data_IF_045450845624
#
_entry.id   IF_045450845624
#
_cell.length_a   1.000
_cell.length_b   1.000
_cell.length_c   1.000
_cell.angle_alpha   90.00
_cell.angle_beta   90.00
_cell.angle_gamma   90.00
#
_symmetry.space_group_name_H-M   'P 1'
#
loop_
_entity.id
_entity.type
_entity.pdbx_description
1 polymer ?
#
# COMPACT_ATOMS: atom_id res chain seq x y z
N UNK A 1 -141.33 114.88 2.49
CA UNK A 1 -141.23 113.47 1.92
C UNK A 1 -140.12 113.56 1.02
N UNK A 2 -139.81 114.21 0.07
CA UNK A 2 -138.61 114.11 -0.73
C UNK A 2 -137.36 114.74 0.06
N UNK A 3 -137.18 115.17 0.46
CA UNK A 3 -136.04 115.68 1.65
C UNK A 3 -135.45 114.53 2.61
N UNK A 4 -136.50 113.88 3.50
CA UNK A 4 -136.74 112.76 4.43
C UNK A 4 -135.64 110.96 3.31
N UNK A 5 -136.53 111.01 2.20
CA UNK A 5 -136.04 109.92 1.77
C UNK A 5 -134.85 109.83 1.11
N UNK A 6 -134.56 111.32 0.41
CA UNK A 6 -132.97 111.62 0.27
C UNK A 6 -131.29 111.20 1.22
N UNK A 7 -132.92 112.02 2.48
CA UNK A 7 -131.67 111.62 3.56
C UNK A 7 -131.67 110.63 4.29
N UNK A 8 -132.22 109.24 4.13
CA UNK A 8 -132.12 108.04 4.49
C UNK A 8 -131.81 107.51 3.40
N UNK A 9 -131.84 107.68 2.28
CA UNK A 9 -130.98 107.00 0.95
C UNK A 9 -129.49 107.45 1.15
N UNK A 10 -129.00 108.71 1.48
CA UNK A 10 -127.96 109.43 1.72
C UNK A 10 -127.37 108.74 2.80
N UNK A 11 -127.89 108.86 4.18
CA UNK A 11 -127.45 107.90 4.88
C UNK A 11 -127.00 106.18 4.97
N UNK A 12 -127.89 105.75 4.36
CA UNK A 12 -127.83 104.33 4.06
C UNK A 12 -126.95 104.29 3.05
N UNK A 13 -126.29 104.94 2.08
CA UNK A 13 -125.28 104.89 0.89
C UNK A 13 -124.03 105.33 1.66
N UNK A 14 -124.25 106.23 2.62
CA UNK A 14 -122.73 106.59 3.76
C UNK A 14 -122.35 105.19 4.64
N UNK A 15 -123.50 104.64 5.05
CA UNK A 15 -123.53 103.58 5.81
C UNK A 15 -122.94 101.97 4.76
N UNK A 16 -123.40 102.10 4.37
CA UNK A 16 -122.98 101.09 2.76
C UNK A 16 -121.29 101.66 2.45
N UNK A 17 -121.11 102.79 1.65
CA UNK A 17 -119.59 102.78 1.72
C UNK A 17 -118.94 102.30 2.96
N UNK A 18 -118.98 102.75 4.13
CA UNK A 18 -118.62 102.57 5.64
C UNK A 18 -118.50 100.71 5.81
N UNK A 19 -118.90 100.39 5.46
CA UNK A 19 -119.41 98.82 5.37
C UNK A 19 -117.79 98.06 4.05
N UNK A 20 -118.61 98.55 3.18
CA UNK A 20 -117.58 98.75 1.73
C UNK A 20 -115.88 98.86 2.28
N UNK A 21 -115.91 100.27 3.03
CA UNK A 21 -114.87 100.65 3.44
C UNK A 21 -113.69 99.86 4.18
N UNK A 22 -114.80 98.84 5.15
CA UNK A 22 -113.92 97.93 5.94
C UNK A 22 -114.12 96.92 6.00
N UNK A 23 -114.42 95.74 4.63
CA UNK A 23 -114.18 94.77 3.63
C UNK A 23 -112.84 95.25 3.17
N UNK A 24 -112.57 96.54 2.41
CA UNK A 24 -111.53 96.85 1.82
C UNK A 24 -110.95 96.56 2.57
N UNK A 25 -110.68 97.48 4.02
CA UNK A 25 -109.45 97.00 5.37
C UNK A 25 -109.42 95.77 5.51
N UNK A 26 -109.91 95.39 5.50
CA UNK A 26 -110.06 93.72 6.04
C UNK A 26 -109.10 92.47 4.34
N UNK A 27 -110.02 93.02 3.38
CA UNK A 27 -109.10 92.10 2.49
C UNK A 27 -107.70 92.77 2.05
N UNK A 28 -107.40 94.06 2.28
CA UNK A 28 -106.28 94.55 2.50
C UNK A 28 -105.29 94.11 3.22
N UNK A 29 -105.36 94.43 4.53
CA UNK A 29 -105.18 93.19 5.67
C UNK A 29 -104.59 91.54 5.51
N UNK A 30 -105.26 91.22 4.90
CA UNK A 30 -105.30 89.26 4.40
C UNK A 30 -104.80 89.53 3.43
N UNK A 31 -104.47 89.93 2.64
CA UNK A 31 -103.71 89.91 1.37
C UNK A 31 -102.05 90.52 1.87
N UNK A 32 -102.20 91.94 2.45
CA UNK A 32 -100.71 91.79 3.24
C UNK A 32 -99.87 90.42 4.09
N UNK A 33 -101.26 90.11 5.10
CA UNK A 33 -100.56 88.94 5.68
C UNK A 33 -100.46 87.46 4.66
N UNK A 34 -100.95 87.63 3.86
CA UNK A 34 -100.89 86.49 2.92
C UNK A 34 -99.75 87.01 1.99
N UNK A 35 -99.01 87.74 1.69
CA UNK A 35 -97.71 88.37 1.30
C UNK A 35 -96.51 87.97 2.08
N UNK A 36 -96.82 88.22 3.53
CA UNK A 36 -95.81 87.67 4.51
C UNK A 36 -95.64 86.51 4.39
N UNK A 37 -96.74 85.85 4.59
CA UNK A 37 -96.41 84.33 4.67
C UNK A 37 -95.77 83.72 3.44
N UNK A 38 -95.88 83.85 2.16
CA UNK A 38 -95.55 83.76 0.69
C UNK A 38 -93.99 83.97 0.61
N UNK A 39 -93.18 85.23 1.43
CA UNK A 39 -91.99 85.85 1.84
C UNK A 39 -91.38 85.06 2.71
N UNK A 40 -92.22 84.37 3.45
CA UNK A 40 -91.70 83.27 4.73
C UNK A 40 -91.39 81.75 3.80
N UNK A 41 -92.65 81.56 3.33
CA UNK A 41 -92.38 80.21 2.84
C UNK A 41 -91.30 80.27 1.21
N UNK A 42 -90.84 81.56 0.72
CA UNK A 42 -89.87 81.22 0.12
C UNK A 42 -88.56 81.45 0.48
N UNK A 43 -88.17 82.29 1.72
CA UNK A 43 -87.20 81.31 2.63
C UNK A 43 -87.00 80.37 2.55
N UNK A 44 -88.05 79.05 3.43
CA UNK A 44 -88.00 77.96 3.62
C UNK A 44 -87.72 77.26 2.81
N UNK A 45 -88.14 77.24 1.46
CA UNK A 45 -88.29 76.90 0.05
C UNK A 45 -86.66 77.05 -0.44
N UNK A 46 -86.01 78.51 -0.11
CA UNK A 46 -84.28 78.65 -0.78
C UNK A 46 -83.57 77.58 0.62
N UNK A 47 -83.90 77.75 1.23
CA UNK A 47 -83.45 77.05 2.38
C UNK A 47 -83.17 75.52 2.26
N UNK A 48 -84.43 74.43 1.88
CA UNK A 48 -84.93 73.49 1.94
C UNK A 48 -83.83 73.09 0.16
N UNK A 49 -83.40 74.09 -0.52
CA UNK A 49 -82.66 73.67 -1.49
C UNK A 49 -81.47 73.38 -1.24
N UNK A 50 -80.75 74.74 -0.46
CA UNK A 50 -79.46 74.48 -0.06
C UNK A 50 -79.29 73.26 0.54
N UNK A 51 -80.42 72.56 1.92
CA UNK A 51 -79.95 71.48 2.10
C UNK A 51 -79.64 70.60 1.08
N UNK A 52 -81.04 70.31 0.13
CA UNK A 52 -80.72 69.52 -0.38
C UNK A 52 -80.02 68.90 -1.68
N UNK A 53 -78.88 70.62 -1.65
CA UNK A 53 -77.85 70.21 -2.24
C UNK A 53 -76.50 70.12 -1.55
N UNK A 54 -76.64 70.11 -0.49
CA UNK A 54 -75.52 70.12 0.88
C UNK A 54 -75.72 68.77 1.05
N UNK A 55 -77.03 67.98 0.73
CA UNK A 55 -77.40 66.39 0.74
C UNK A 55 -76.77 65.80 -0.13
N UNK A 56 -77.52 66.53 -1.58
CA UNK A 56 -76.64 65.86 -2.78
C UNK A 56 -75.00 65.75 -2.87
N UNK A 57 -74.09 66.71 -2.60
CA UNK A 57 -73.05 66.66 -2.06
C UNK A 57 -72.30 65.51 -1.43
N UNK A 58 -73.33 65.24 -0.34
CA UNK A 58 -72.87 64.15 1.22
C UNK A 58 -72.84 63.00 -0.02
N UNK A 59 -74.03 62.58 -0.84
CA UNK A 59 -73.95 61.53 -1.48
C UNK A 59 -73.42 61.32 -2.71
N UNK A 60 -72.60 62.61 -3.54
CA UNK A 60 -71.46 61.85 -4.21
C UNK A 60 -70.25 61.80 -3.41
N UNK A 61 -70.31 62.22 -2.66
CA UNK A 61 -68.49 61.72 -1.36
C UNK A 61 -68.72 60.43 -1.28
N UNK A 62 -69.84 60.05 -0.76
CA UNK A 62 -70.48 58.34 -0.42
C UNK A 62 -69.91 57.46 -1.54
N UNK A 63 -70.76 58.02 -2.63
CA UNK A 63 -70.71 57.16 -4.06
C UNK A 63 -69.05 57.18 -4.47
N UNK A 64 -68.50 57.78 -4.26
CA UNK A 64 -66.69 57.97 -5.19
C UNK A 64 -66.11 56.97 -3.83
N UNK A 65 -66.05 57.44 -2.40
CA UNK A 65 -65.33 56.59 -1.45
C UNK A 65 -66.01 54.99 -1.38
N UNK A 66 -67.00 54.51 -1.63
CA UNK A 66 -67.79 52.98 -2.14
C UNK A 66 -67.24 52.43 -3.17
N UNK A 67 -67.14 53.41 -4.45
CA UNK A 67 -65.93 52.85 -5.69
C UNK A 67 -64.41 52.87 -4.88
N UNK A 68 -63.75 53.19 -4.12
CA UNK A 68 -62.43 53.28 -3.91
C UNK A 68 -62.34 52.43 -2.99
N UNK A 69 -63.31 51.66 -1.88
CA UNK A 69 -63.36 50.65 -1.73
C UNK A 69 -63.41 48.88 -2.57
N UNK A 70 -64.03 49.17 -3.15
CA UNK A 70 -64.82 48.26 -4.37
C UNK A 70 -63.52 48.10 -5.15
N UNK A 71 -62.38 48.94 -5.90
CA UNK A 71 -61.21 49.18 -6.18
C UNK A 71 -60.10 48.96 -5.22
N UNK A 72 -60.42 48.77 -4.29
CA UNK A 72 -59.53 48.44 -2.54
C UNK A 72 -59.85 46.80 -2.75
N UNK A 73 -60.91 46.80 -2.53
CA UNK A 73 -61.10 45.18 -2.78
C UNK A 73 -60.84 43.91 -3.54
N UNK A 74 -61.31 44.96 -4.76
CA UNK A 74 -59.99 44.02 -6.01
C UNK A 74 -58.69 43.68 -5.93
N UNK A 75 -58.24 44.78 -5.18
CA UNK A 75 -56.73 44.85 -5.08
C UNK A 75 -56.27 43.49 -4.01
N UNK A 76 -56.90 43.35 -3.17
CA UNK A 76 -57.21 42.79 -1.91
C UNK A 76 -56.86 41.42 -2.02
N UNK A 77 -58.28 41.04 -3.42
CA UNK A 77 -58.01 39.73 -3.92
C UNK A 77 -56.98 39.34 -4.80
N UNK A 78 -56.13 40.61 -5.72
CA UNK A 78 -55.30 39.91 -6.25
C UNK A 78 -53.94 39.53 -5.48
N UNK A 79 -53.49 40.21 -4.33
CA UNK A 79 -52.94 40.35 -3.31
C UNK A 79 -52.63 38.73 -2.62
N UNK A 80 -54.19 38.57 -2.15
CA UNK A 80 -54.74 37.00 -1.86
C UNK A 80 -53.76 36.02 -2.52
N UNK A 81 -54.29 36.09 -4.26
CA UNK A 81 -53.51 34.96 -4.95
C UNK A 81 -52.17 35.17 -5.11
N UNK A 82 -51.27 36.31 -4.71
CA UNK A 82 -50.03 35.83 -4.71
C UNK A 82 -49.49 35.19 -3.56
N UNK A 83 -49.74 35.74 -2.58
CA UNK A 83 -49.59 35.35 -1.45
C UNK A 83 -50.00 33.58 -1.09
N UNK A 84 -51.53 33.49 -1.72
CA UNK A 84 -51.77 31.49 -1.85
C UNK A 84 -50.49 30.92 -2.97
N UNK A 85 -50.14 31.93 -4.28
CA UNK A 85 -49.48 30.97 -4.75
C UNK A 85 -47.66 30.76 -4.05
N UNK A 86 -47.59 32.04 -2.98
CA UNK A 86 -46.34 31.65 -2.59
C UNK A 86 -46.12 30.80 -1.31
N UNK A 87 -47.16 30.64 -1.23
CA UNK A 87 -47.89 29.44 0.31
C UNK A 87 -47.62 28.26 -0.77
N UNK A 88 -47.72 28.00 -1.83
CA UNK A 88 -47.74 26.60 -2.38
C UNK A 88 -46.36 26.09 -2.51
N UNK A 89 -45.44 27.55 -3.36
CA UNK A 89 -44.23 27.47 -3.75
C UNK A 89 -43.09 26.99 -2.36
N UNK A 90 -43.82 27.44 -1.39
CA UNK A 90 -42.76 27.52 -0.06
C UNK A 90 -43.29 26.02 0.42
N UNK A 91 -44.79 25.58 0.48
CA UNK A 91 -44.81 23.69 0.67
C UNK A 91 -43.65 23.08 -0.06
N UNK A 92 -43.77 23.35 -1.41
CA UNK A 92 -43.12 22.48 -2.29
C UNK A 92 -41.38 22.57 -1.83
N UNK A 93 -40.64 23.90 -1.66
CA UNK A 93 -39.63 23.71 -0.76
C UNK A 93 -39.60 22.75 0.10
N UNK A 94 -40.27 23.29 1.46
CA UNK A 94 -40.55 22.25 2.71
C UNK A 94 -40.65 20.42 2.08
N UNK A 95 -41.15 20.07 1.48
CA UNK A 95 -41.45 18.63 1.25
C UNK A 95 -39.70 18.59 0.34
N UNK A 96 -39.61 19.40 -0.88
CA UNK A 96 -38.06 19.18 -0.79
C UNK A 96 -37.07 19.10 0.19
N UNK A 97 -36.46 19.96 1.43
CA UNK A 97 -35.73 19.89 2.55
C UNK A 97 -35.91 18.86 3.31
N UNK A 98 -37.46 18.26 3.20
CA UNK A 98 -37.52 16.83 3.94
C UNK A 98 -37.07 15.82 3.34
N UNK A 99 -37.32 16.00 1.86
CA UNK A 99 -36.58 14.93 0.87
C UNK A 99 -35.12 14.78 0.98
N UNK A 100 -34.61 16.23 1.32
CA UNK A 100 -33.28 15.78 1.48
C UNK A 100 -32.81 15.84 2.82
N UNK A 101 -33.13 15.72 3.76
CA UNK A 101 -32.79 15.31 5.08
C UNK A 101 -33.23 13.98 5.11
N UNK A 102 -33.91 13.30 4.80
CA UNK A 102 -34.29 12.20 4.72
C UNK A 102 -32.93 11.58 4.05
N UNK A 103 -32.43 11.85 2.49
CA UNK A 103 -31.42 10.80 1.92
C UNK A 103 -30.17 11.40 2.73
N UNK A 104 -29.83 12.42 3.50
CA UNK A 104 -29.00 13.07 4.82
C UNK A 104 -28.82 11.41 5.60
N UNK A 105 -30.12 11.53 6.37
CA UNK A 105 -29.69 10.54 7.52
C UNK A 105 -29.22 9.27 7.05
N UNK A 106 -30.12 8.95 6.04
CA UNK A 106 -29.39 7.71 4.98
C UNK A 106 -28.32 7.50 4.99
N UNK A 107 -27.46 8.69 4.29
CA UNK A 107 -26.31 8.72 4.29
C UNK A 107 -25.46 8.68 5.31
N UNK A 108 -26.24 9.52 6.54
CA UNK A 108 -25.63 8.87 7.88
C UNK A 108 -24.81 7.70 8.37
N UNK A 109 -26.02 6.82 8.09
CA UNK A 109 -26.10 5.75 8.83
C UNK A 109 -25.07 4.81 7.84
N UNK A 110 -25.43 4.85 6.50
CA UNK A 110 -24.22 4.05 5.81
C UNK A 110 -22.70 4.39 6.10
N UNK A 111 -22.24 6.14 6.16
CA UNK A 111 -21.28 6.23 6.98
C UNK A 111 -20.72 5.36 8.07
N UNK A 112 -21.89 5.35 8.66
CA UNK A 112 -22.07 4.87 10.16
C UNK A 112 -21.18 3.40 10.11
N UNK A 113 -22.21 2.43 9.55
CA UNK A 113 -21.80 0.97 8.83
C UNK A 113 -20.43 0.98 8.23
N UNK A 114 -20.23 1.82 7.55
CA UNK A 114 -18.69 2.23 6.75
C UNK A 114 -17.04 2.30 7.52
N UNK A 115 -17.98 3.13 9.31
CA UNK A 115 -17.15 3.59 10.13
C UNK A 115 -16.68 2.04 10.96
N UNK A 116 -17.79 1.53 11.18
CA UNK A 116 -17.43 0.19 12.20
C UNK A 116 -16.63 -1.09 11.57
N UNK A 117 -16.78 -1.20 9.96
CA UNK A 117 -16.09 -2.11 9.27
C UNK A 117 -14.79 -1.54 9.23
N UNK A 118 -14.41 -0.39 8.79
CA UNK A 118 -13.31 0.20 8.94
C UNK A 118 -12.39 0.21 10.38
N UNK A 119 -13.11 0.53 11.70
CA UNK A 119 -12.98 -0.02 12.44
C UNK A 119 -12.57 -1.59 12.74
N UNK A 120 -13.40 -2.63 12.61
CA UNK A 120 -13.23 -4.03 12.56
C UNK A 120 -11.52 -4.29 11.63
N UNK A 121 -11.64 -3.47 10.19
CA UNK A 121 -10.48 -3.90 9.29
C UNK A 121 -9.00 -3.34 10.81
N UNK A 122 -8.88 -2.06 10.93
CA UNK A 122 -7.76 -2.25 11.69
C UNK A 122 -7.30 -2.83 12.76
N UNK A 123 -8.46 -2.92 13.41
CA UNK A 123 -8.44 -4.32 14.85
C UNK A 123 -7.71 -5.48 13.92
N UNK A 124 -8.06 -6.21 12.78
CA UNK A 124 -7.30 -7.47 12.55
C UNK A 124 -6.04 -7.10 11.88
N UNK A 125 -5.88 -5.40 11.34
CA UNK A 125 -4.28 -5.31 10.69
C UNK A 125 -3.70 -5.03 11.98
N UNK A 126 -3.97 -4.54 13.61
CA UNK A 126 -3.63 -4.77 14.34
C UNK A 126 -2.79 -6.22 14.74
N UNK A 127 -3.62 -7.10 15.03
CA UNK A 127 -3.52 -8.50 14.97
C UNK A 127 -2.36 -8.90 14.09
N UNK A 128 -2.62 -8.90 12.77
CA UNK A 128 -1.87 -9.46 11.56
C UNK A 128 0.31 -8.87 12.03
N UNK A 129 -0.21 -7.03 12.37
CA UNK A 129 1.21 -7.02 12.56
C UNK A 129 1.81 -7.28 13.79
N UNK A 130 0.72 -7.57 15.16
CA UNK A 130 2.37 -8.58 15.88
C UNK A 130 1.91 -10.05 15.93
N UNK A 131 1.30 -10.66 14.96
CA UNK A 131 1.94 -11.90 14.52
C UNK A 131 3.31 -11.83 13.12
N UNK A 132 3.28 -11.02 12.36
CA UNK A 132 4.21 -10.88 11.42
C UNK A 132 5.78 -10.83 12.53
N UNK A 133 5.82 -9.70 13.82
CA UNK A 133 6.37 -9.48 14.71
C UNK A 133 6.95 -10.50 15.34
N UNK A 134 6.04 -11.51 15.47
CA UNK A 134 6.50 -12.60 16.51
C UNK A 134 7.24 -13.67 15.26
N UNK A 135 6.40 -14.00 14.03
CA UNK A 135 7.06 -14.81 12.74
C UNK A 135 8.69 -14.14 12.77
N UNK A 136 8.66 -12.79 12.65
CA UNK A 136 10.14 -12.21 12.10
C UNK A 136 10.95 -12.57 13.68
N UNK A 137 10.92 -12.34 14.72
CA UNK A 137 11.57 -12.74 15.81
C UNK A 137 12.35 -13.95 15.67
N UNK A 138 10.62 -14.97 15.76
CA UNK A 138 11.01 -16.86 15.54
C UNK A 138 12.48 -16.81 13.86
N UNK A 139 11.74 -16.01 13.06
CA UNK A 139 13.11 -16.20 11.86
C UNK A 139 14.21 -15.87 12.34
N UNK A 140 14.51 -14.67 12.99
CA UNK A 140 15.64 -14.88 13.37
C UNK A 140 16.40 -15.85 14.77
N UNK A 141 15.47 -16.04 15.60
CA UNK A 141 16.34 -17.70 16.35
C UNK A 141 16.51 -18.46 15.34
N UNK A 142 15.46 -18.90 14.59
CA UNK A 142 16.24 -20.10 13.54
C UNK A 142 17.34 -19.61 12.51
N UNK A 143 17.86 -18.04 12.01
CA UNK A 143 18.37 -18.27 11.23
C UNK A 143 19.68 -17.77 12.58
N UNK A 144 19.85 -17.74 13.86
CA UNK A 144 21.10 -18.09 14.62
C UNK A 144 21.01 -19.22 15.17
N UNK A 145 20.35 -19.96 15.47
CA UNK A 145 20.63 -21.57 15.35
C UNK A 145 21.32 -22.76 13.94
N UNK A 146 20.85 -21.85 13.11
CA UNK A 146 21.32 -22.80 11.69
C UNK A 146 22.60 -22.34 11.71
N UNK A 147 22.83 -20.66 11.85
CA UNK A 147 24.49 -20.42 12.02
C UNK A 147 25.29 -20.90 12.71
N UNK A 148 25.00 -21.41 14.09
CA UNK A 148 25.61 -22.34 14.77
C UNK A 148 25.33 -23.86 14.61
N UNK A 149 24.54 -24.79 14.00
CA UNK A 149 24.74 -25.62 13.50
C UNK A 149 25.56 -25.81 12.51
N UNK A 150 26.14 -24.55 11.21
CA UNK A 150 27.26 -24.65 10.34
C UNK A 150 28.14 -24.84 10.64
N UNK A 151 28.53 -23.76 11.83
CA UNK A 151 30.07 -23.57 12.62
C UNK A 151 29.98 -25.07 13.29
N UNK A 152 29.51 -25.90 14.03
CA UNK A 152 29.24 -26.95 14.38
C UNK A 152 29.43 -27.98 13.12
N UNK A 153 28.96 -27.85 12.03
CA UNK A 153 29.42 -29.01 10.99
C UNK A 153 30.60 -28.40 10.68
N UNK A 154 30.96 -26.97 10.55
CA UNK A 154 32.36 -27.43 10.40
C UNK A 154 33.77 -27.48 10.53
N UNK A 155 33.43 -27.72 12.03
CA UNK A 155 34.32 -27.75 12.93
C UNK A 155 34.50 -29.55 13.21
N UNK A 156 33.30 -30.16 13.01
CA UNK A 156 33.16 -31.78 12.41
C UNK A 156 34.05 -32.02 11.26
N UNK A 157 33.35 -31.36 10.31
CA UNK A 157 34.44 -31.89 8.86
C UNK A 157 35.79 -31.61 9.18
N UNK A 158 36.26 -30.38 10.05
CA UNK A 158 37.87 -30.58 9.88
C UNK A 158 38.50 -31.61 10.94
N UNK A 159 37.76 -31.71 12.10
CA UNK A 159 37.91 -32.99 12.83
C UNK A 159 37.93 -34.54 11.93
N UNK A 160 37.07 -34.57 10.88
CA UNK A 160 36.51 -35.85 10.25
C UNK A 160 37.90 -36.05 9.22
N UNK A 161 38.52 -34.76 8.40
CA UNK A 161 38.95 -34.97 7.88
C UNK A 161 40.57 -34.69 8.03
N UNK A 162 41.12 -34.19 9.15
CA UNK A 162 42.51 -34.73 10.17
C UNK A 162 42.54 -36.07 10.20
N UNK A 163 41.05 -36.64 10.80
CA UNK A 163 41.21 -38.35 10.92
C UNK A 163 41.30 -39.12 9.98
N UNK A 164 40.50 -38.96 8.24
CA UNK A 164 40.74 -39.25 7.21
C UNK A 164 42.36 -39.20 7.16
N UNK A 165 43.12 -38.37 6.85
CA UNK A 165 44.48 -38.23 6.93
C UNK A 165 45.09 -38.72 7.38
N UNK A 166 45.11 -39.39 8.83
CA UNK A 166 46.04 -39.92 10.10
C UNK A 166 45.82 -41.52 9.49
N UNK A 167 44.56 -42.05 9.58
CA UNK A 167 44.44 -43.60 8.53
C UNK A 167 44.75 -43.41 7.58
N UNK A 168 45.15 -42.73 6.60
CA UNK A 168 45.58 -42.79 5.14
C UNK A 168 47.11 -42.86 5.51
N UNK A 169 47.89 -42.31 6.49
CA UNK A 169 48.95 -41.86 6.76
C UNK A 169 49.33 -43.66 7.35
N UNK A 170 48.43 -44.27 8.14
CA UNK A 170 48.85 -45.28 8.97
C UNK A 170 48.69 -46.33 8.26
N UNK A 171 47.88 -46.75 6.88
CA UNK A 171 47.74 -47.71 5.96
C UNK A 171 48.77 -47.70 4.89
N UNK A 172 49.13 -46.31 4.96
CA UNK A 172 50.59 -46.32 3.54
C UNK A 172 49.77 -46.56 2.12
N UNK A 173 48.45 -46.43 2.36
CA UNK A 173 47.31 -46.14 0.63
C UNK A 173 47.63 -45.06 0.65
N UNK A 174 48.36 -44.30 -0.53
CA UNK A 174 48.01 -43.01 -1.06
C UNK A 174 47.28 -43.56 -2.37
N UNK A 175 46.12 -42.47 -2.49
CA UNK A 175 45.12 -42.89 -3.12
C UNK A 175 45.50 -41.87 -4.44
N UNK A 176 45.40 -41.55 -5.77
CA UNK A 176 45.38 -41.16 -6.81
C UNK A 176 43.68 -40.59 -6.91
N UNK A 177 43.13 -39.69 -7.16
CA UNK A 177 41.86 -39.70 -7.86
C UNK A 177 41.75 -39.59 -8.76
N UNK A 178 40.88 -39.70 -9.96
CA UNK A 178 41.12 -40.00 -11.27
C UNK A 178 41.05 -38.43 -11.58
N UNK A 179 40.14 -37.50 -11.10
CA UNK A 179 40.08 -36.30 -10.99
C UNK A 179 41.34 -35.15 -10.78
N UNK A 180 42.17 -35.81 -9.95
CA UNK A 180 43.69 -35.00 -9.85
C UNK A 180 44.46 -34.35 -11.25
N UNK A 181 44.88 -33.46 -11.55
CA UNK A 181 45.11 -32.58 -12.89
C UNK A 181 46.82 -33.67 -12.66
N UNK A 182 47.67 -33.15 -13.39
CA UNK A 182 48.58 -34.16 -14.54
C UNK A 182 49.98 -33.51 -13.16
N UNK A 183 49.83 -32.35 -12.53
CA UNK A 183 50.62 -31.36 -11.89
C UNK A 183 50.41 -32.04 -10.52
N UNK A 184 49.25 -32.09 -9.80
CA UNK A 184 48.66 -32.62 -8.96
C UNK A 184 49.72 -34.24 -8.38
N UNK A 185 48.82 -34.96 -9.48
CA UNK A 185 49.48 -36.26 -9.73
C UNK A 185 50.63 -36.82 -9.62
N UNK A 186 51.82 -35.32 -10.39
CA UNK A 186 53.20 -35.46 -9.97
C UNK A 186 53.68 -35.44 -8.67
N UNK A 187 53.38 -34.41 -8.05
CA UNK A 187 53.50 -33.60 -6.38
C UNK A 187 52.74 -35.00 -5.16
N UNK A 188 51.93 -35.55 -5.73
CA UNK A 188 51.55 -36.90 -4.99
C UNK A 188 52.64 -37.88 -5.44
N UNK A 189 52.80 -38.38 -6.06
CA UNK A 189 54.04 -39.09 -6.15
C UNK A 189 55.66 -38.94 -5.46
N UNK A 190 55.96 -37.97 -5.95
CA UNK A 190 56.70 -37.44 -5.08
C UNK A 190 56.77 -37.24 -3.60
N UNK A 191 55.40 -36.89 -2.98
CA UNK A 191 55.32 -37.22 -1.60
C UNK A 191 55.09 -38.22 -1.13
N UNK A 192 54.43 -38.92 -2.09
CA UNK A 192 54.26 -40.79 -1.09
C UNK A 192 55.83 -41.29 -1.52
N UNK A 193 57.07 -41.04 -2.47
CA UNK A 193 57.95 -41.59 -2.19
C UNK A 193 58.77 -41.00 -0.78
N UNK A 194 58.74 -39.89 -0.66
CA UNK A 194 59.58 -38.79 0.07
C UNK A 194 58.92 -39.60 1.62
N UNK A 195 57.55 -39.38 1.86
CA UNK A 195 57.41 -40.09 3.22
C UNK A 195 57.57 -41.36 3.12
N UNK A 196 57.72 -42.48 2.03
CA UNK A 196 57.56 -43.69 1.88
C UNK A 196 59.60 -43.96 2.40
N UNK A 197 60.20 -43.39 2.10
CA UNK A 197 61.79 -43.24 2.57
C UNK A 197 61.88 -42.88 4.05
N UNK A 198 60.92 -41.78 4.57
CA UNK A 198 61.02 -41.82 6.18
C UNK A 198 60.53 -42.99 7.00
N UNK A 199 59.49 -43.87 6.54
CA UNK A 199 59.13 -44.65 6.85
C UNK A 199 59.92 -45.81 7.43
N UNK A 200 61.09 -46.03 5.91
CA UNK A 200 62.27 -46.83 6.05
C UNK A 200 63.26 -46.36 6.56
N UNK A 201 63.48 -45.43 6.69
CA UNK A 201 64.33 -44.47 8.32
C UNK A 201 64.15 -44.74 9.25
N UNK A 202 62.62 -44.53 9.54
CA UNK A 202 61.68 -45.45 11.01
C UNK A 202 62.28 -46.22 11.69
N UNK A 203 61.89 -47.35 10.66
CA UNK A 203 62.49 -48.47 10.41
C UNK A 203 63.76 -49.05 11.13
N UNK A 204 64.29 -48.12 10.60
CA UNK A 204 66.41 -48.65 10.78
C UNK A 204 66.67 -47.91 11.79
N UNK A 205 66.19 -46.84 12.15
CA UNK A 205 66.98 -45.86 13.03
C UNK A 205 66.14 -45.89 14.30
N UNK A 206 64.21 -46.36 14.26
CA UNK A 206 63.68 -46.33 15.61
C UNK A 206 63.12 -47.88 15.96
N UNK A 207 63.73 -49.22 15.45
CA UNK A 207 62.98 -49.96 15.08
C UNK A 207 61.43 -50.01 15.01
N UNK A 208 61.17 -49.23 14.22
CA UNK A 208 59.14 -49.38 13.74
C UNK A 208 59.19 -50.49 12.45
N UNK A 209 59.00 -51.46 13.04
CA UNK A 209 58.95 -52.27 11.31
C UNK A 209 57.98 -51.98 10.60
N UNK A 210 58.32 -52.16 9.32
CA UNK A 210 57.03 -52.41 8.46
C UNK A 210 56.47 -53.62 8.33
N UNK A 211 54.94 -53.86 8.42
CA UNK A 211 54.37 -55.10 8.40
C UNK A 211 54.68 -55.74 6.54
N UNK A 212 55.07 -57.30 6.59
CA UNK A 212 55.24 -57.53 4.78
C UNK A 212 53.86 -57.53 3.80
N UNK A 213 52.82 -57.31 4.39
CA UNK A 213 51.41 -56.99 3.99
C UNK A 213 51.51 -55.98 3.80
N UNK A 214 52.40 -54.56 4.27
CA UNK A 214 52.49 -53.33 3.55
C UNK A 214 53.44 -52.87 2.24
N UNK A 215 54.37 -54.12 2.46
CA UNK A 215 55.33 -53.60 1.21
C UNK A 215 54.91 -54.39 -0.05
N UNK A 216 54.11 -52.95 -0.42
CA UNK A 216 53.23 -53.21 -2.14
C UNK A 216 54.40 -53.04 -2.77
N UNK A 217 54.03 -53.90 -3.59
CA UNK A 217 55.09 -53.76 -5.32
C UNK A 217 55.19 -52.85 -6.04
N UNK A 218 55.90 -52.38 -6.62
CA UNK A 218 56.07 -51.28 -7.68
C UNK A 218 55.42 -51.20 -8.55
N UNK A 219 54.29 -52.16 -9.04
CA UNK A 219 53.01 -52.36 -9.77
C UNK A 219 51.69 -52.07 -9.16
N UNK A 220 51.93 -52.02 -7.63
CA UNK A 220 50.74 -51.86 -6.87
C UNK A 220 50.66 -50.86 -6.13
N UNK A 221 51.47 -49.98 -6.25
CA UNK A 221 51.98 -48.53 -5.58
C UNK A 221 51.09 -47.35 -6.12
N UNK A 222 50.53 -46.43 -5.44
CA UNK A 222 49.93 -44.91 -6.47
C UNK A 222 50.75 -45.24 -7.82
N UNK A 223 51.84 -44.68 -7.37
CA UNK A 223 52.93 -44.61 -8.97
C UNK A 223 52.90 -46.00 -10.05
N UNK A 224 53.01 -46.63 -9.64
CA UNK A 224 52.89 -48.27 -10.28
C UNK A 224 51.49 -48.39 -11.31
N UNK A 225 50.41 -48.12 -9.85
CA UNK A 225 48.99 -48.63 -10.58
C UNK A 225 48.87 -46.84 -11.68
N UNK A 226 49.13 -46.10 -11.81
CA UNK A 226 48.84 -45.01 -13.51
C UNK A 226 50.16 -45.22 -13.29
N UNK A 227 51.46 -45.79 -13.66
CA UNK A 227 52.67 -46.05 -14.54
C UNK A 227 51.80 -47.13 -15.46
N UNK A 228 51.75 -47.83 -15.17
CA UNK A 228 51.27 -49.20 -16.16
C UNK A 228 49.73 -49.40 -16.27
N UNK A 229 48.91 -47.98 -16.08
CA UNK A 229 47.67 -48.23 -16.76
C UNK A 229 47.72 -46.75 -17.95
N UNK A 230 46.71 -45.71 -17.06
CA UNK A 230 46.48 -44.46 -17.78
C UNK A 230 48.29 -43.48 -18.21
N UNK A 231 49.01 -43.53 -17.09
CA UNK A 231 50.31 -43.28 -17.46
C UNK A 231 51.33 -43.69 -18.51
N UNK A 232 51.03 -45.09 -19.43
CA UNK A 232 51.49 -45.84 -20.10
C UNK A 232 51.13 -45.21 -21.38
N UNK A 233 49.50 -44.75 -21.44
CA UNK A 233 48.74 -45.18 -22.79
C UNK A 233 49.26 -43.20 -22.74
N UNK A 234 49.28 -42.49 -22.38
CA UNK A 234 49.71 -40.85 -22.46
C UNK A 234 51.22 -40.66 -22.72
N UNK A 235 51.90 -41.05 -22.03
CA UNK A 235 53.08 -40.59 -22.27
C UNK A 235 54.46 -42.09 -21.89
N UNK A 236 53.98 -43.05 -22.66
CA UNK A 236 54.61 -44.16 -22.80
C UNK A 236 55.53 -43.80 -24.03
N UNK A 237 55.10 -43.49 -24.94
CA UNK A 237 56.19 -42.76 -25.89
C UNK A 237 57.11 -41.97 -25.62
N UNK A 238 56.94 -41.43 -24.61
CA UNK A 238 58.12 -40.28 -23.99
C UNK A 238 59.32 -41.39 -23.01
N UNK A 239 60.71 -41.16 -23.60
CA UNK A 239 62.22 -41.57 -23.15
C UNK A 239 61.86 -41.20 -21.77
N UNK A 240 61.44 -39.98 -21.39
CA UNK A 240 61.67 -39.43 -19.87
C UNK A 240 60.28 -40.52 -19.02
N UNK A 241 59.26 -40.37 -19.48
CA UNK A 241 57.98 -41.05 -18.87
C UNK A 241 59.08 -42.88 -18.66
N UNK A 242 59.55 -43.70 -19.53
CA UNK A 242 60.37 -44.78 -19.25
C UNK A 242 61.15 -44.75 -18.53
N UNK A 243 62.03 -43.61 -18.45
CA UNK A 243 62.80 -43.80 -17.37
C UNK A 243 62.65 -43.79 -15.77
N UNK A 244 61.76 -43.75 -15.44
CA UNK A 244 61.58 -43.90 -14.32
C UNK A 244 60.99 -44.92 -13.43
N UNK A 245 60.55 -46.29 -14.50
CA UNK A 245 60.41 -47.40 -14.24
C UNK A 245 61.60 -48.52 -13.23
N UNK A 246 62.99 -48.00 -14.40
CA UNK A 246 64.59 -49.01 -13.93
C UNK A 246 64.16 -48.59 -12.19
N UNK A 247 64.43 -47.07 -12.05
CA UNK A 247 64.98 -46.82 -10.43
C UNK A 247 63.59 -46.75 -10.05
N UNK A 248 62.44 -47.09 -9.87
CA UNK A 248 61.32 -47.48 -9.16
C UNK A 248 61.09 -48.68 -8.74
N UNK A 249 61.10 -49.52 -9.52
CA UNK A 249 61.98 -51.27 -9.31
C UNK A 249 62.43 -51.57 -8.57
N UNK A 250 63.68 -50.72 -8.74
CA UNK A 250 64.66 -51.09 -7.79
C UNK A 250 64.86 -50.35 -6.81
N UNK A 251 64.02 -49.57 -5.83
CA UNK A 251 63.84 -48.81 -4.86
C UNK A 251 62.87 -49.69 -3.86
N UNK A 252 61.70 -50.40 -4.72
CA UNK A 252 60.56 -51.33 -4.00
C UNK A 252 62.09 -52.96 -3.60
N UNK A 253 62.24 -53.31 -4.74
CA UNK A 253 63.57 -54.43 -4.56
C UNK A 253 64.17 -53.91 -3.31
N UNK A 254 65.08 -52.82 -3.15
CA UNK A 254 65.82 -52.60 -1.62
C UNK A 254 64.89 -52.35 -0.41
N UNK A 255 64.07 -52.06 -0.66
CA UNK A 255 62.73 -51.45 0.08
C UNK A 255 62.13 -53.03 1.24
N UNK A 256 62.31 -54.23 0.20
CA UNK A 256 62.13 -55.39 0.62
C UNK A 256 62.91 -55.94 1.39
N UNK A 257 64.70 -55.56 0.48
CA UNK A 257 65.79 -55.93 1.40
C UNK A 257 65.68 -55.29 2.68
N UNK A 258 65.43 -54.36 2.73
CA UNK A 258 65.98 -53.23 4.56
C UNK A 258 65.12 -54.29 4.96
N UNK A 259 63.51 -54.21 4.87
CA UNK A 259 62.68 -55.16 5.43
C UNK A 259 63.53 -56.48 6.15
N UNK A 260 63.86 -57.26 5.13
CA UNK A 260 64.17 -58.61 5.35
C UNK A 260 65.76 -58.53 6.51
N UNK A 261 66.68 -57.52 6.32
CA UNK A 261 67.73 -57.05 7.31
C UNK A 261 67.23 -56.94 8.30
N UNK A 262 66.36 -55.93 8.65
CA UNK A 262 65.40 -55.70 9.97
C UNK A 262 65.27 -57.46 10.83
N UNK A 263 64.24 -57.76 9.94
CA UNK A 263 63.95 -59.05 10.67
C UNK A 263 64.80 -59.97 10.82
N UNK A 264 65.99 -60.25 10.08
CA UNK A 264 67.34 -60.64 10.36
C UNK A 264 68.14 -60.05 11.42
N UNK A 265 68.44 -58.94 12.22
CA UNK A 265 68.62 -58.34 13.06
C UNK A 265 70.04 -57.66 12.19
N UNK A 266 70.14 -57.76 11.03
CA UNK A 266 71.11 -56.78 10.33
C UNK A 266 71.24 -55.82 10.06
N UNK A 267 71.76 -55.11 11.19
CA UNK A 267 71.04 -53.25 11.12
C UNK A 267 72.42 -52.77 10.02
N UNK A 268 73.64 -53.27 10.16
CA UNK A 268 74.35 -53.08 8.93
C UNK A 268 74.35 -52.88 7.52
N UNK A 269 73.38 -54.41 7.06
CA UNK A 269 72.30 -54.06 5.80
C UNK A 269 71.44 -53.53 5.67
N UNK A 270 70.82 -52.90 6.70
CA UNK A 270 69.48 -52.60 6.83
C UNK A 270 70.10 -50.80 6.37
N UNK A 271 70.95 -50.16 6.89
CA UNK A 271 71.47 -49.08 6.74
C UNK A 271 72.09 -48.86 5.33
N UNK A 272 72.89 -49.47 5.01
CA UNK A 272 72.99 -49.74 3.73
C UNK A 272 72.04 -49.45 2.16
N UNK A 273 70.70 -50.62 2.76
CA UNK A 273 69.79 -50.32 2.23
C UNK A 273 68.98 -48.86 2.44
N UNK A 274 68.76 -48.37 3.44
CA UNK A 274 68.52 -46.94 3.20
C UNK A 274 69.24 -45.66 3.00
N UNK A 275 70.52 -46.21 2.96
CA UNK A 275 71.42 -44.93 1.76
C UNK A 275 71.26 -44.93 0.20
N UNK A 276 70.59 -46.65 -0.26
CA UNK A 276 70.45 -46.68 -1.23
C UNK A 276 69.11 -46.24 -1.92
N UNK A 277 68.05 -46.67 -1.04
CA UNK A 277 66.85 -46.17 -1.29
C UNK A 277 66.79 -44.54 -1.17
N UNK A 278 67.65 -43.86 -0.27
CA UNK A 278 67.56 -42.43 -0.18
C UNK A 278 68.46 -41.90 -1.92
N UNK A 279 69.13 -42.45 -2.31
CA UNK A 279 69.45 -41.75 -3.37
C UNK A 279 68.99 -42.39 -4.70
N UNK A 280 67.81 -43.82 -4.28
CA UNK A 280 67.06 -44.08 -5.78
C UNK A 280 66.21 -43.51 -5.59
N UNK A 281 65.16 -42.88 -4.78
CA UNK A 281 64.21 -41.82 -4.55
C UNK A 281 64.82 -40.69 -4.97
N UNK A 282 65.73 -39.71 -4.73
CA UNK A 282 65.99 -39.03 -5.49
C UNK A 282 66.77 -38.49 -6.63
N UNK A 283 66.99 -40.25 -7.53
CA UNK A 283 66.78 -40.33 -8.78
C UNK A 283 65.35 -40.36 -9.33
N UNK A 284 64.46 -40.85 -8.57
CA UNK A 284 63.21 -41.18 -8.97
C UNK A 284 62.00 -39.70 -9.19
N UNK A 285 62.45 -38.72 -7.92
CA UNK A 285 61.90 -37.42 -7.97
C UNK A 285 62.30 -36.47 -9.01
N UNK A 286 63.55 -37.19 -9.32
CA UNK A 286 64.13 -35.90 -10.57
C UNK A 286 64.16 -36.40 -11.71
N UNK A 287 63.57 -37.85 -12.40
CA UNK A 287 63.01 -38.38 -12.98
C UNK A 287 61.39 -37.81 -13.51
N UNK A 288 60.57 -37.77 -12.58
CA UNK A 288 59.61 -37.24 -12.43
C UNK A 288 59.15 -35.74 -12.83
N UNK A 289 60.23 -34.98 -12.32
CA UNK A 289 60.04 -33.21 -12.48
C UNK A 289 60.76 -33.36 -14.03
N UNK A 290 61.72 -33.90 -14.40
CA UNK A 290 61.73 -34.33 -15.74
C UNK A 290 60.75 -34.37 -16.89
N UNK A 291 60.27 -35.57 -16.31
CA UNK A 291 58.78 -35.82 -17.50
C UNK A 291 57.77 -34.79 -17.01
N UNK A 292 57.84 -34.08 -15.95
CA UNK A 292 56.62 -32.99 -15.98
C UNK A 292 56.95 -32.04 -16.58
N UNK A 293 58.30 -31.25 -16.76
CA UNK A 293 59.14 -30.31 -17.68
C UNK A 293 58.48 -30.87 -19.26
N UNK A 294 58.81 -31.98 -19.22
CA UNK A 294 58.97 -32.57 -21.23
C UNK A 294 57.31 -32.31 -21.07
N UNK A 295 56.40 -32.80 -20.31
CA UNK A 295 54.72 -32.66 -20.86
C UNK A 295 54.24 -31.28 -21.28
N UNK A 296 54.98 -30.38 -20.05
CA UNK A 296 54.14 -28.76 -19.90
C UNK A 296 55.14 -27.91 -20.84
N UNK A 297 56.40 -28.29 -21.29
CA UNK A 297 56.94 -27.36 -22.56
C UNK A 297 56.41 -28.35 -23.67
N UNK A 298 56.08 -29.70 -23.81
CA UNK A 298 55.59 -29.92 -24.97
C UNK A 298 54.09 -28.79 -25.45
N UNK A 299 53.56 -29.01 -24.30
CA UNK A 299 51.97 -28.63 -24.10
C UNK A 299 51.80 -27.16 -24.37
N UNK A 300 52.75 -26.43 -24.52
CA UNK A 300 53.75 -24.84 -24.68
C UNK A 300 53.64 -25.27 -26.26
N UNK A 301 54.15 -25.58 -26.65
CA UNK A 301 54.78 -25.53 -28.43
C UNK A 301 53.53 -26.32 -29.18
N UNK A 302 52.43 -26.90 -28.55
CA UNK A 302 51.48 -26.88 -29.33
C UNK A 302 50.25 -26.15 -29.80
N UNK A 303 50.25 -25.34 -28.20
CA UNK A 303 49.07 -24.21 -28.17
C UNK A 303 49.71 -22.72 -28.85
N UNK A 304 50.84 -22.58 -29.11
CA UNK A 304 51.73 -21.53 -29.61
C UNK A 304 51.32 -21.71 -31.39
#
# INVERSE_FOLDING_TARGET
VVADEVRRLAERSAQASKEIQQIIDQVLAKTHTTVQAIEQNLTVVQQGGRVSQEVAQGLQTILQAVDEIAQQVNSSVALMQEVQHSADMTLGEIEQIAAIAEQSSAASQEMLASAETASHALQQMATLSEEAAANAQQTSQIVHAQIEAIRRLNEQNTETSAAVEKLMFSLGRFRIAEQESFEEKIQTFKRAHLKWVERVERMVHHGEMIPRDQLVSHRKCALGTWYYSVGMQQFGHLPEFQAIEPPHERLHQIAAQAVEAMEQRDKARAEQCLNEIREVSKEIVAKLDRLYTRVTTSELSRAA
#
